data_IF_331281766500
#
_entry.id   IF_331281766500
#
_cell.length_a   1.000
_cell.length_b   1.000
_cell.length_c   1.000
_cell.angle_alpha   90.00
_cell.angle_beta   90.00
_cell.angle_gamma   90.00
#
_symmetry.space_group_name_H-M   'P 1'
#
loop_
_entity.id
_entity.type
_entity.pdbx_description
1 polymer ?
#
# COMPACT_ATOMS: atom_id res chain seq x y z
N UNK A 1 3.74 28.47 -3.27
CA UNK A 1 5.48 27.33 -3.33
C UNK A 1 4.67 26.01 -3.56
N UNK A 2 5.68 25.33 -4.03
CA UNK A 2 5.52 24.00 -4.74
C UNK A 2 5.82 22.93 -3.17
N UNK A 3 4.59 22.32 -3.08
CA UNK A 3 4.83 21.35 -2.20
C UNK A 3 5.27 19.65 -2.39
N UNK A 4 5.68 18.66 -2.16
CA UNK A 4 5.28 17.40 -2.08
C UNK A 4 5.16 16.91 -0.87
N UNK A 5 4.66 16.10 -0.57
CA UNK A 5 3.95 15.12 0.41
C UNK A 5 3.45 13.70 0.13
N UNK A 6 4.31 12.85 1.15
CA UNK A 6 4.09 11.24 0.64
C UNK A 6 3.07 10.60 1.77
N UNK A 7 2.32 9.58 0.99
CA UNK A 7 1.16 9.45 1.35
C UNK A 7 1.41 7.61 1.32
N UNK A 8 2.00 6.92 2.39
CA UNK A 8 2.50 5.44 2.72
C UNK A 8 1.56 4.55 3.04
N UNK A 9 0.30 4.36 2.77
CA UNK A 9 -0.98 3.52 3.41
C UNK A 9 -0.28 1.99 3.44
N UNK A 10 -0.96 1.57 4.90
CA UNK A 10 -0.83 0.42 5.40
C UNK A 10 -2.02 -0.75 4.74
N UNK A 11 -1.59 -1.74 4.39
CA UNK A 11 -1.99 -2.85 3.83
C UNK A 11 -1.72 -4.01 4.58
N UNK A 12 -2.55 -4.24 5.45
CA UNK A 12 -2.36 -5.64 6.55
C UNK A 12 -1.84 -6.72 5.97
N UNK A 13 -1.14 -7.49 6.18
CA UNK A 13 -0.92 -9.04 5.61
C UNK A 13 -1.73 -9.81 5.34
N UNK A 14 -2.92 -9.72 6.51
CA UNK A 14 -4.07 -10.35 6.11
C UNK A 14 -5.00 -10.20 4.94
N UNK A 15 -5.00 -9.70 4.52
CA UNK A 15 -5.58 -8.78 3.01
C UNK A 15 -4.81 -8.67 2.03
N UNK A 16 -3.14 -8.95 2.09
CA UNK A 16 -2.02 -9.01 0.95
C UNK A 16 -2.15 -10.65 0.67
N UNK A 17 -2.69 -11.77 1.36
CA UNK A 17 -2.96 -12.74 1.25
C UNK A 17 -3.74 -13.36 -0.52
N UNK A 18 -4.61 -12.73 -0.85
CA UNK A 18 -5.34 -12.56 -2.00
C UNK A 18 -5.07 -11.75 -3.32
N UNK A 19 -5.24 -12.03 -4.32
CA UNK A 19 -5.36 -10.96 -5.64
C UNK A 19 -6.60 -10.04 -5.06
N UNK A 20 -6.42 -8.54 -5.41
CA UNK A 20 -7.42 -7.99 -6.16
C UNK A 20 -7.92 -8.23 -7.05
N UNK A 21 -9.54 -8.26 -7.36
CA UNK A 21 -10.28 -7.82 -8.51
C UNK A 21 -10.50 -6.59 -8.64
N UNK A 22 -11.08 -6.30 -9.74
CA UNK A 22 -11.80 -5.09 -10.44
C UNK A 22 -12.75 -4.44 -9.25
N UNK A 23 -12.75 -3.00 -9.04
CA UNK A 23 -13.44 -2.17 -7.74
C UNK A 23 -13.67 -3.03 -6.28
N UNK A 24 -12.44 -3.81 -6.55
CA UNK A 24 -12.30 -3.66 -4.27
C UNK A 24 -11.17 -2.57 -4.35
N UNK A 25 -11.10 -2.53 -2.58
CA UNK A 25 -10.81 -1.49 -2.12
C UNK A 25 -9.34 -1.96 -2.18
N UNK A 26 -8.36 -1.05 -2.27
CA UNK A 26 -6.60 -1.46 -2.34
C UNK A 26 -6.69 -1.08 -0.66
N UNK A 27 -6.69 0.14 -0.20
CA UNK A 27 -6.54 0.53 1.09
C UNK A 27 -7.70 1.37 1.71
N UNK A 28 -8.00 1.01 2.20
CA UNK A 28 -9.03 2.30 3.51
C UNK A 28 -8.59 3.89 3.73
N UNK A 29 -9.40 4.57 4.30
CA UNK A 29 -8.71 5.75 4.63
C UNK A 29 -7.51 6.31 4.98
N UNK A 30 -6.84 6.99 4.30
CA UNK A 30 -5.52 7.27 5.28
C UNK A 30 -4.93 8.29 5.11
N UNK A 31 -4.55 8.76 6.39
CA UNK A 31 -4.23 10.22 6.66
C UNK A 31 -3.16 10.78 6.05
N UNK A 32 -3.06 11.64 4.96
CA UNK A 32 -1.97 11.87 4.36
C UNK A 32 -1.29 12.67 5.63
N UNK A 33 -0.29 12.46 6.14
CA UNK A 33 0.57 12.79 7.40
C UNK A 33 1.65 14.22 6.61
N UNK A 34 1.81 15.44 6.88
CA UNK A 34 2.56 16.18 6.66
C UNK A 34 1.77 17.02 5.30
N UNK A 35 0.86 16.71 5.03
CA UNK A 35 0.21 17.74 4.54
C UNK A 35 -0.22 19.02 5.14
N UNK A 36 0.54 19.89 4.53
CA UNK A 36 -0.12 21.93 5.07
C UNK A 36 -1.25 22.11 4.43
N UNK A 37 -2.01 21.65 3.18
CA UNK A 37 -3.36 22.14 3.05
C UNK A 37 -2.81 22.64 1.58
N UNK A 38 -3.27 23.87 0.97
CA UNK A 38 -3.34 24.17 -0.43
C UNK A 38 -3.94 23.28 -1.83
N UNK A 39 -3.83 23.51 -2.75
CA UNK A 39 -4.72 22.97 -3.73
C UNK A 39 -3.56 21.76 -4.33
N UNK A 40 -3.84 20.40 -4.35
CA UNK A 40 -3.63 19.44 -4.84
C UNK A 40 -3.99 19.37 -6.60
N UNK A 41 -2.61 19.54 -7.11
CA UNK A 41 -2.09 19.72 -8.42
C UNK A 41 -1.13 18.46 -9.39
N UNK A 42 -1.19 17.42 -8.71
CA UNK A 42 -0.66 16.12 -9.00
C UNK A 42 -0.54 15.10 -8.17
N UNK A 43 -0.49 14.07 -8.92
CA UNK A 43 -0.49 12.66 -8.01
C UNK A 43 0.54 11.38 -8.92
N UNK A 44 1.44 11.50 -8.23
CA UNK A 44 2.02 10.18 -8.30
C UNK A 44 1.79 8.53 -7.64
N UNK A 45 1.54 7.55 -8.64
CA UNK A 45 1.75 6.26 -7.51
C UNK A 45 3.47 5.51 -7.59
N UNK A 46 3.48 4.56 -6.89
CA UNK A 46 4.30 3.66 -7.22
C UNK A 46 4.13 2.59 -6.34
N UNK A 47 3.44 1.68 -7.15
CA UNK A 47 3.13 0.27 -6.83
C UNK A 47 4.77 -0.59 -7.09
N UNK A 48 4.73 -1.46 -6.20
CA UNK A 48 5.91 -2.57 -5.45
C UNK A 48 4.88 -3.83 -4.99
N UNK A 49 4.96 -4.79 -5.98
CA UNK A 49 4.86 -6.21 -5.52
C UNK A 49 5.70 -6.97 -4.34
N UNK A 50 5.45 -8.05 -3.95
CA UNK A 50 6.24 -8.54 -3.02
C UNK A 50 6.37 -10.15 -3.55
N UNK A 51 5.96 -10.04 -4.85
CA UNK A 51 6.27 -11.66 -5.30
C UNK A 51 7.61 -11.51 -6.22
N UNK A 52 8.58 -11.86 -6.09
CA UNK A 52 9.79 -11.90 -6.73
C UNK A 52 9.87 -11.70 -8.15
N UNK A 53 8.75 -12.55 -8.28
CA UNK A 53 9.58 -13.44 -9.69
C UNK A 53 8.94 -12.35 -11.19
N UNK A 54 7.56 -12.19 -10.90
CA UNK A 54 6.65 -11.12 -11.88
C UNK A 54 6.04 -9.53 -11.62
N UNK A 55 6.32 -9.52 -10.29
CA UNK A 55 5.84 -8.08 -9.72
C UNK A 55 4.60 -8.30 -9.65
N UNK A 56 3.76 -6.97 -9.41
CA UNK A 56 2.23 -6.49 -9.21
C UNK A 56 1.61 -6.72 -11.21
N UNK A 57 3.20 -6.60 -12.01
CA UNK A 57 2.42 -6.77 -13.64
C UNK A 57 2.89 -7.35 -14.31
N UNK A 58 2.26 -8.95 -14.46
CA UNK A 58 2.23 -9.18 -15.22
C UNK A 58 1.03 -8.06 -16.25
N UNK A 59 -0.12 -7.26 -15.61
CA UNK A 59 -0.56 -6.80 -16.00
C UNK A 59 -0.88 -5.48 -15.30
N UNK A 60 -0.40 -4.40 -16.26
CA UNK A 60 -0.77 -2.96 -15.55
C UNK A 60 -1.87 -2.71 -14.88
N UNK A 61 -2.00 -2.32 -14.33
CA UNK A 61 -3.61 -2.49 -13.83
C UNK A 61 -4.06 -0.53 -12.65
N UNK A 62 -5.16 -0.32 -13.42
CA UNK A 62 -5.16 1.48 -12.93
C UNK A 62 -5.62 0.85 -11.39
N UNK A 63 -5.90 2.09 -10.82
CA UNK A 63 -6.94 2.68 -9.37
C UNK A 63 -7.43 4.08 -9.91
N UNK A 64 -8.50 3.95 -8.97
CA UNK A 64 -9.31 5.00 -8.77
C UNK A 64 -9.32 5.53 -7.02
N UNK A 65 -8.18 6.64 -7.30
CA UNK A 65 -8.27 7.72 -5.92
C UNK A 65 -9.57 8.77 -5.52
N UNK A 66 -9.60 8.49 -4.10
CA UNK A 66 -10.47 9.50 -3.58
C UNK A 66 -9.78 10.15 -2.55
N UNK A 67 -10.50 11.62 -2.57
CA UNK A 67 -9.68 12.27 -1.37
C UNK A 67 -11.10 12.67 -0.40
N UNK A 68 -10.75 12.97 0.26
CA UNK A 68 -12.04 13.54 1.97
C UNK A 68 -10.86 14.36 3.08
N UNK A 69 -11.99 15.15 3.39
CA UNK A 69 -11.03 16.01 4.59
C UNK A 69 -11.34 15.48 5.91
N UNK A 70 -12.11 14.29 6.26
CA UNK A 70 -12.22 13.52 7.30
C UNK A 70 -12.21 11.71 6.76
N UNK A 71 -11.22 11.39 8.06
CA UNK A 71 -11.83 9.92 7.54
C UNK A 71 -13.35 9.78 7.73
N UNK A 72 -14.04 9.23 6.91
CA UNK A 72 -14.98 8.60 7.09
C UNK A 72 -14.92 7.52 7.64
N UNK A 73 -15.52 8.34 9.04
CA UNK A 73 -15.34 6.69 10.48
C UNK A 73 -17.14 6.12 9.48
N UNK A 74 -16.24 4.94 9.25
CA UNK A 74 -17.82 3.92 8.88
C UNK A 74 -18.49 3.91 10.37
N UNK A 75 -19.82 4.31 10.61
CA UNK A 75 -20.55 3.27 11.13
C UNK A 75 -20.52 2.13 11.10
N UNK A 76 -20.85 1.04 11.97
CA UNK A 76 -20.39 -0.84 11.64
C UNK A 76 -20.24 -1.06 10.16
N UNK A 77 -19.30 -0.49 9.31
CA UNK A 77 -19.19 -0.93 8.33
C UNK A 77 -18.09 -0.81 7.72
N UNK A 78 -17.32 -0.08 8.49
CA UNK A 78 -15.43 0.03 7.81
C UNK A 78 -14.83 -1.34 7.40
N UNK A 79 -14.21 -1.25 6.28
CA UNK A 79 -13.53 -2.21 5.81
C UNK A 79 -12.98 -3.21 7.68
N UNK A 80 -13.02 -4.41 7.18
CA UNK A 80 -13.14 -5.25 8.04
C UNK A 80 -11.51 -5.69 7.35
N UNK A 81 -10.42 -5.17 8.10
CA UNK A 81 -8.99 -5.53 7.54
C UNK A 81 -9.19 -7.48 7.89
N UNK A 82 -9.55 -8.41 8.13
CA UNK A 82 -10.45 -9.28 8.77
C UNK A 82 -10.38 -10.18 7.56
N UNK A 83 -11.46 -9.90 6.63
CA UNK A 83 -11.73 -10.43 5.56
C UNK A 83 -11.14 -10.16 3.55
N UNK A 84 -11.29 -10.93 3.20
CA UNK A 84 -10.69 -10.65 1.98
C UNK A 84 -11.42 -9.50 1.24
N UNK A 85 -11.04 -8.79 0.37
CA UNK A 85 -10.80 -7.49 -0.32
C UNK A 85 -12.42 -7.04 -0.26
N UNK A 86 -13.02 -6.18 0.20
CA UNK A 86 -14.42 -5.68 0.41
C UNK A 86 -14.31 -5.09 -1.14
N UNK A 87 -15.85 -5.57 -1.72
CA UNK A 87 -15.92 -5.05 -3.31
C UNK A 87 -17.07 -4.02 -3.18
N UNK A 88 -16.83 -2.77 -4.12
CA UNK A 88 -17.30 -1.63 -4.21
C UNK A 88 -18.83 -2.11 -4.32
N UNK A 89 -19.64 -1.64 -4.03
CA UNK A 89 -21.14 -2.33 -3.78
C UNK A 89 -21.75 -3.10 -3.12
N UNK A 90 -20.98 -4.39 -2.63
CA UNK A 90 -21.27 -5.17 -1.64
C UNK A 90 -21.69 -4.93 -0.48
N UNK A 91 -23.03 -5.72 -0.05
CA UNK A 91 -23.90 -4.97 1.19
C UNK A 91 -22.26 -5.81 2.56
N UNK A 92 -22.00 -4.51 3.05
CA UNK A 92 -20.64 -4.39 3.98
C UNK A 92 -19.44 -3.87 3.48
N UNK A 93 -19.20 -3.56 2.53
CA UNK A 93 -17.64 -3.53 2.14
C UNK A 93 -17.44 -2.31 1.66
N UNK A 94 -18.81 -1.54 1.20
CA UNK A 94 -18.45 0.22 1.29
C UNK A 94 -18.75 1.00 1.22
N UNK A 95 -18.15 1.98 2.48
CA UNK A 95 -19.40 2.76 3.19
C UNK A 95 -20.35 3.31 1.98
N UNK A 96 -21.52 3.58 1.69
CA UNK A 96 -22.77 3.75 1.21
C UNK A 96 -22.06 5.05 0.71
N UNK A 97 -22.18 5.31 -0.71
CA UNK A 97 -21.60 6.43 -1.33
C UNK A 97 -22.44 7.73 -0.70
N UNK A 98 -23.43 7.71 0.13
CA UNK A 98 -23.92 8.62 0.93
C UNK A 98 -23.67 9.00 1.96
N UNK A 99 -22.53 8.45 2.67
CA UNK A 99 -22.20 8.69 3.50
C UNK A 99 -20.79 9.39 3.53
N UNK A 100 -19.82 9.47 2.14
CA UNK A 100 -18.84 9.44 1.00
C UNK A 100 -19.10 11.49 0.93
N UNK A 101 -20.64 11.79 1.15
CA UNK A 101 -21.39 12.89 0.20
C UNK A 101 -20.95 14.40 0.78
N UNK A 102 -20.32 14.32 2.07
CA UNK A 102 -20.15 15.26 3.04
C UNK A 102 -18.83 15.48 3.12
N UNK A 103 -18.10 14.56 2.62
CA UNK A 103 -16.40 14.51 3.29
C UNK A 103 -15.71 13.96 1.75
N UNK A 104 -15.99 13.54 1.21
CA UNK A 104 -15.51 13.64 -0.16
C UNK A 104 -15.21 14.93 -1.25
N UNK A 105 -14.07 15.22 -1.58
CA UNK A 105 -13.44 16.94 -1.71
C UNK A 105 -13.05 16.37 -2.88
N UNK A 106 -13.00 15.20 -4.15
CA UNK A 106 -12.57 14.80 -5.60
C UNK A 106 -12.06 13.65 -5.27
N UNK A 107 -11.66 12.90 -6.99
CA UNK A 107 -11.29 11.78 -7.14
C UNK A 107 -10.55 11.44 -8.53
N UNK A 108 -9.92 11.22 -8.76
CA UNK A 108 -8.88 11.02 -9.94
C UNK A 108 -8.56 9.58 -10.18
N UNK A 109 -8.49 9.48 -11.59
CA UNK A 109 -7.97 7.84 -11.65
C UNK A 109 -6.71 7.82 -12.33
N UNK A 110 -5.67 6.84 -12.03
CA UNK A 110 -4.39 6.12 -12.62
C UNK A 110 -5.02 4.89 -13.75
N UNK A 111 -4.62 5.65 -14.94
CA UNK A 111 -4.86 4.35 -15.39
C UNK A 111 -3.65 3.25 -15.84
N UNK A 112 -4.24 2.38 -16.33
CA UNK A 112 -2.85 0.92 -16.99
C UNK A 112 -1.88 1.66 -17.52
N UNK A 113 -2.67 2.73 -18.40
CA UNK A 113 -1.88 3.50 -19.76
C UNK A 113 -0.84 4.53 -19.05
N UNK A 114 -0.98 4.76 -18.01
CA UNK A 114 -0.16 5.62 -16.82
C UNK A 114 0.78 5.31 -16.34
N UNK A 115 0.80 4.00 -16.05
CA UNK A 115 2.35 3.94 -15.34
C UNK A 115 3.00 2.98 -16.09
N UNK A 116 4.37 2.90 -15.72
CA UNK A 116 5.67 2.40 -16.46
C UNK A 116 5.98 0.90 -15.33
N UNK A 117 6.04 -0.12 -16.24
CA UNK A 117 7.00 -1.04 -15.05
C UNK A 117 8.21 -1.56 -15.43
N UNK A 118 8.77 -1.63 -14.55
CA UNK A 118 9.82 -1.42 -14.11
C UNK A 118 10.01 -2.80 -13.41
N UNK A 119 11.37 -3.64 -13.05
CA UNK A 119 11.67 -4.85 -12.70
C UNK A 119 11.23 -5.25 -11.13
N UNK A 120 11.19 -3.98 -10.42
CA UNK A 120 11.21 -4.22 -8.76
C UNK A 120 9.88 -2.74 -8.65
N UNK A 121 9.39 -1.91 -9.52
CA UNK A 121 8.49 -1.05 -9.07
C UNK A 121 7.47 -0.90 -10.65
N UNK A 122 6.39 -0.10 -9.94
CA UNK A 122 5.37 -0.08 -11.03
C UNK A 122 4.99 1.67 -10.79
N UNK A 123 5.94 2.65 -11.70
CA UNK A 123 5.38 3.91 -11.27
C UNK A 123 4.58 4.40 -12.25
N UNK A 124 3.88 5.78 -11.92
CA UNK A 124 3.17 6.11 -12.38
C UNK A 124 3.45 7.53 -13.78
N UNK A 125 3.50 6.68 -15.02
CA UNK A 125 4.34 7.76 -16.21
C UNK A 125 3.71 9.48 -15.72
N UNK A 126 5.17 10.27 -15.96
CA UNK A 126 4.71 11.75 -15.49
C UNK A 126 3.83 12.30 -14.32
N UNK A 127 3.17 11.43 -13.88
CA UNK A 127 2.14 11.72 -12.85
C UNK A 127 0.67 12.35 -13.35
N UNK A 128 0.03 12.43 -12.72
CA UNK A 128 -1.65 12.95 -13.20
C UNK A 128 -1.38 14.14 -12.59
N UNK A 129 -1.81 14.88 -13.69
CA UNK A 129 -1.68 16.48 -13.25
C UNK A 129 -3.62 17.05 -13.66
N UNK A 130 -3.57 18.35 -13.09
CA UNK A 130 -4.73 19.18 -13.91
C UNK A 130 -5.47 18.61 -12.37
N UNK A 131 -5.13 18.14 -11.25
CA UNK A 131 -5.82 18.09 -9.89
C UNK A 131 -6.16 19.02 -9.75
N UNK A 132 -7.79 19.31 -8.91
CA UNK A 132 -7.84 20.78 -8.26
C UNK A 132 -8.58 20.54 -6.91
N UNK A 133 -8.01 20.04 -6.38
CA UNK A 133 -8.26 19.43 -4.91
C UNK A 133 -7.77 20.08 -3.90
N UNK A 134 -8.80 21.29 -3.21
CA UNK A 134 -8.22 22.00 -2.28
C UNK A 134 -8.39 21.74 -0.64
N UNK A 135 -7.92 21.50 -0.11
CA UNK A 135 -8.14 21.66 1.59
C UNK A 135 -7.42 22.52 2.31
N UNK A 136 -7.96 23.16 3.41
CA UNK A 136 -7.30 23.95 4.64
C UNK A 136 -7.00 23.17 5.71
N UNK A 137 -7.12 22.17 5.75
CA UNK A 137 -7.21 20.86 6.85
C UNK A 137 -6.58 19.64 6.18
N UNK A 138 -7.16 18.59 7.08
CA UNK A 138 -6.75 17.24 7.28
C UNK A 138 -6.90 16.51 5.72
N UNK A 139 -6.01 15.69 5.25
CA UNK A 139 -6.19 15.11 3.69
C UNK A 139 -6.16 13.56 4.03
N UNK A 140 -7.01 12.90 3.82
CA UNK A 140 -7.43 11.66 3.41
C UNK A 140 -7.59 11.41 1.78
N UNK A 141 -6.64 9.93 1.96
CA UNK A 141 -6.73 9.30 0.78
C UNK A 141 -7.11 7.47 0.77
N UNK A 142 -7.85 6.94 -0.05
CA UNK A 142 -8.33 5.76 -0.55
C UNK A 142 -8.25 5.60 -1.90
N UNK A 143 -8.08 4.14 -2.05
CA UNK A 143 -8.10 3.72 -3.55
C UNK A 143 -8.82 2.30 -3.47
N UNK A 144 -9.20 2.42 -5.24
CA UNK A 144 -9.98 1.21 -5.27
C UNK A 144 -9.48 0.60 -6.27
N UNK A 145 -8.95 -0.55 -6.82
CA UNK A 145 -8.41 -1.67 -8.03
C UNK A 145 -9.99 -1.37 -9.09
N UNK A 146 -8.82 -1.11 -9.74
CA UNK A 146 -9.82 -1.26 -11.43
C UNK A 146 -8.96 -2.24 -12.42
N UNK A 147 -8.66 -3.14 -11.93
CA UNK A 147 -8.43 -4.56 -12.16
C UNK A 147 -7.55 -5.19 -11.41
N UNK A 148 -6.89 -6.62 -11.68
CA UNK A 148 -6.61 -7.38 -10.42
C UNK A 148 -4.90 -6.79 -9.83
N UNK A 149 -4.87 -6.78 -9.24
CA UNK A 149 -3.95 -6.03 -8.04
C UNK A 149 -3.28 -7.87 -7.46
N UNK A 150 -2.17 -8.08 -7.60
CA UNK A 150 -1.53 -9.35 -6.34
C UNK A 150 -0.41 -9.05 -6.16
N UNK A 151 -0.70 -9.16 -4.28
CA UNK A 151 0.55 -8.30 -3.70
C UNK A 151 0.62 -9.33 -2.94
N UNK A 152 0.70 -11.02 -3.43
CA UNK A 152 1.08 -12.73 -2.62
C UNK A 152 2.61 -12.26 -2.14
N UNK A 153 2.84 -12.83 -1.33
CA UNK A 153 4.31 -12.68 -1.14
C UNK A 153 4.53 -14.46 -0.91
N UNK A 154 5.46 -14.94 -1.82
CA UNK A 154 6.15 -16.34 -1.82
C UNK A 154 7.35 -16.73 -0.90
N UNK A 155 7.30 -15.29 -0.43
CA UNK A 155 8.97 -15.01 0.32
C UNK A 155 8.68 -15.89 1.87
N UNK A 156 9.33 -16.54 2.06
CA UNK A 156 8.83 -17.12 4.22
C UNK A 156 10.02 -16.83 4.89
N UNK A 157 9.80 -17.13 5.98
CA UNK A 157 10.59 -17.17 6.90
C UNK A 157 11.63 -18.42 6.93
N UNK A 158 12.78 -18.65 7.29
CA UNK A 158 13.25 -20.08 6.88
C UNK A 158 13.70 -20.54 8.43
N UNK A 159 14.37 -19.44 9.32
CA UNK A 159 14.64 -19.55 10.60
C UNK A 159 13.94 -18.59 11.60
N UNK A 160 13.09 -19.73 12.65
CA UNK A 160 12.44 -18.64 13.00
C UNK A 160 12.83 -17.50 13.89
N UNK A 161 12.27 -16.16 13.81
CA UNK A 161 12.98 -14.78 14.12
C UNK A 161 13.11 -14.90 15.80
N UNK A 162 14.14 -13.96 16.20
CA UNK A 162 14.09 -14.17 17.35
C UNK A 162 14.23 -12.41 18.00
N UNK A 163 13.76 -11.82 18.97
CA UNK A 163 13.67 -10.36 19.44
C UNK A 163 14.28 -9.70 19.87
N UNK A 164 15.84 -10.62 20.12
CA UNK A 164 16.88 -10.32 20.09
C UNK A 164 17.39 -10.08 18.66
N UNK A 165 17.94 -10.20 17.97
CA UNK A 165 18.28 -10.12 16.52
C UNK A 165 18.07 -9.11 15.41
N UNK A 166 18.67 -8.33 14.86
CA UNK A 166 18.19 -7.57 13.59
C UNK A 166 18.42 -8.49 11.99
N UNK A 167 19.01 -10.17 12.32
CA UNK A 167 18.64 -10.90 11.19
C UNK A 167 17.42 -11.34 10.93
N UNK A 168 16.90 -11.78 9.70
CA UNK A 168 15.87 -12.64 9.25
C UNK A 168 16.55 -12.79 8.08
N UNK A 169 16.24 -14.98 8.30
CA UNK A 169 16.44 -15.46 7.24
C UNK A 169 15.44 -15.90 6.34
N UNK A 170 15.42 -15.47 5.42
CA UNK A 170 14.09 -16.14 4.48
C UNK A 170 14.53 -17.50 3.31
N UNK A 171 13.73 -18.14 2.64
CA UNK A 171 13.82 -19.01 1.96
C UNK A 171 12.88 -18.68 0.80
N UNK A 172 12.60 -19.99 -0.09
CA UNK A 172 12.47 -19.59 -1.42
C UNK A 172 12.83 -18.42 -2.29
N UNK A 173 14.07 -17.52 -2.26
CA UNK A 173 14.41 -16.93 -3.34
C UNK A 173 13.85 -15.73 -3.34
N UNK A 174 14.46 -14.12 -3.22
CA UNK A 174 13.59 -13.51 -3.70
C UNK A 174 13.69 -11.91 -3.07
N UNK A 175 14.35 -12.67 -1.64
CA UNK A 175 14.66 -11.01 -0.57
C UNK A 175 15.11 -9.92 -1.27
N UNK A 176 15.77 -9.84 -2.35
CA UNK A 176 16.33 -8.79 -3.10
C UNK A 176 15.64 -7.94 -3.82
N UNK A 177 14.52 -9.03 -4.22
CA UNK A 177 14.02 -8.25 -5.44
C UNK A 177 12.30 -7.88 -5.12
N UNK A 178 11.94 -8.67 -3.48
CA UNK A 178 10.95 -8.31 -2.82
C UNK A 178 10.90 -7.21 -1.62
N UNK A 179 12.23 -7.07 -1.31
CA UNK A 179 12.58 -5.89 0.14
C UNK A 179 13.68 -5.26 -0.31
N UNK A 180 13.51 -3.68 -0.05
CA UNK A 180 13.94 -2.99 0.15
C UNK A 180 14.23 -2.51 1.44
N UNK A 181 15.77 -1.52 1.50
CA UNK A 181 15.62 -0.10 2.92
C UNK A 181 14.43 0.38 3.23
N UNK A 182 13.44 0.41 4.19
CA UNK A 182 12.54 1.33 4.62
C UNK A 182 11.51 0.83 4.50
N UNK A 183 10.90 -0.58 3.92
CA UNK A 183 9.87 -1.85 3.75
C UNK A 183 9.39 -2.15 5.51
N UNK A 184 8.48 -2.22 5.32
CA UNK A 184 7.83 -2.60 6.87
C UNK A 184 7.63 -4.20 6.98
N UNK A 185 7.95 -5.30 7.53
CA UNK A 185 7.57 -6.18 7.25
C UNK A 185 6.60 -6.57 8.45
N UNK A 186 5.42 -7.48 7.65
CA UNK A 186 4.52 -8.24 8.59
C UNK A 186 4.67 -9.80 8.34
N UNK A 187 4.50 -10.75 8.90
CA UNK A 187 3.89 -12.37 8.70
C UNK A 187 2.68 -12.14 8.48
N UNK A 188 2.29 -13.39 7.74
CA UNK A 188 1.04 -13.64 7.26
C UNK A 188 -0.34 -13.69 8.58
N UNK A 189 -0.11 -13.84 9.92
CA UNK A 189 -0.86 -13.23 10.84
C UNK A 189 -0.91 -11.50 11.53
N UNK A 190 -0.31 -10.84 10.70
CA UNK A 190 -0.14 -9.36 10.87
C UNK A 190 1.32 -9.57 12.19
N UNK A 191 1.61 -10.39 12.14
CA UNK A 191 3.03 -9.92 13.52
C UNK A 191 3.73 -8.87 12.92
N UNK A 192 4.25 -8.45 13.65
CA UNK A 192 5.35 -6.62 13.52
C UNK A 192 7.09 -7.49 13.41
N UNK A 193 7.42 -7.72 12.34
CA UNK A 193 8.47 -8.19 12.09
C UNK A 193 9.88 -7.10 12.28
N UNK A 194 9.42 -6.11 11.63
CA UNK A 194 10.35 -5.01 11.86
C UNK A 194 10.41 -3.95 10.30
N UNK A 195 11.71 -3.45 10.22
CA UNK A 195 11.62 -2.34 9.33
C UNK A 195 13.01 -3.13 8.58
N UNK A 196 13.42 -3.42 7.49
CA UNK A 196 14.61 -3.56 6.48
C UNK A 196 15.32 -2.28 6.74
N UNK A 197 16.43 -2.50 7.04
CA UNK A 197 17.51 -1.67 6.75
C UNK A 197 18.45 -1.71 5.84
N UNK A 198 18.58 -3.20 5.37
CA UNK A 198 19.06 -4.00 4.04
C UNK A 198 19.16 -5.11 3.51
N UNK A 199 18.60 -5.83 2.36
CA UNK A 199 18.69 -6.93 1.95
C UNK A 199 20.56 -6.78 1.71
N UNK A 200 20.62 -8.00 2.40
CA UNK A 200 22.53 -9.04 2.16
C UNK A 200 22.46 -9.70 0.80
N UNK A 201 21.43 -10.36 0.56
CA UNK A 201 21.44 -11.78 -0.29
C UNK A 201 19.80 -11.93 -0.51
N UNK A 202 19.25 -12.77 -1.52
CA UNK A 202 18.12 -13.61 -1.81
C UNK A 202 17.92 -14.20 -0.28
N UNK A 203 18.45 -14.50 0.21
CA UNK A 203 17.88 -15.39 1.06
C UNK A 203 18.09 -14.28 3.08
N UNK A 204 18.72 -13.12 3.18
CA UNK A 204 19.06 -12.61 4.20
C UNK A 204 18.65 -11.26 4.43
N UNK A 205 18.10 -11.30 4.79
CA UNK A 205 17.49 -9.37 5.71
C UNK A 205 18.16 -8.69 6.71
N UNK A 206 18.14 -7.66 6.93
CA UNK A 206 18.90 -6.68 8.07
C UNK A 206 17.53 -5.97 8.55
N UNK A 207 17.54 -5.68 9.74
CA UNK A 207 16.56 -4.83 10.31
C UNK A 207 17.22 -3.94 10.74
N UNK A 208 16.79 -2.74 10.98
CA UNK A 208 17.13 -1.41 11.51
C UNK A 208 16.76 -1.91 12.89
N UNK A 209 16.34 -2.06 13.50
CA UNK A 209 16.12 -2.29 15.19
C UNK A 209 16.25 -4.30 15.08
N UNK A 210 16.30 -4.38 16.40
CA UNK A 210 15.93 -5.83 16.70
C UNK A 210 14.29 -6.36 16.04
N UNK A 211 14.32 -7.52 15.96
CA UNK A 211 12.86 -8.15 15.41
C UNK A 211 11.59 -7.63 16.61
N UNK A 212 10.85 -6.87 16.43
CA UNK A 212 9.71 -6.79 17.37
C UNK A 212 9.02 -7.95 17.75
N UNK A 213 8.84 -9.01 16.93
CA UNK A 213 8.41 -10.44 17.21
C UNK A 213 8.82 -12.08 16.85
N UNK A 214 8.69 -12.44 17.17
CA UNK A 214 8.75 -14.11 17.11
C UNK A 214 8.08 -14.81 16.23
N UNK A 215 8.35 -14.83 14.88
CA UNK A 215 7.92 -15.29 13.72
C UNK A 215 8.28 -16.83 13.06
N UNK A 216 7.16 -17.94 13.29
CA UNK A 216 7.56 -18.90 12.96
C UNK A 216 8.06 -19.08 11.24
N UNK A 217 8.90 -20.49 11.83
CA UNK A 217 9.32 -20.92 9.91
C UNK A 217 7.97 -21.66 9.25
N UNK A 218 8.04 -21.00 7.59
CA UNK A 218 7.16 -21.26 6.82
C UNK A 218 6.03 -20.04 6.96
N UNK A 219 6.66 -18.92 8.21
CA UNK A 219 5.41 -18.04 7.68
C UNK A 219 5.47 -17.12 6.65
N UNK A 220 4.90 -16.47 5.44
CA UNK A 220 5.15 -15.78 4.16
C UNK A 220 5.27 -14.31 5.07
N UNK A 221 6.04 -13.31 4.84
CA UNK A 221 6.41 -12.33 4.78
C UNK A 221 5.73 -11.27 3.32
N UNK A 222 5.10 -10.24 4.47
CA UNK A 222 4.69 -8.93 3.35
C UNK A 222 5.61 -7.99 3.61
N UNK A 223 5.58 -6.60 2.65
CA UNK A 223 5.69 -5.50 2.74
C UNK A 223 4.44 -4.57 2.97
N UNK A 224 3.67 -4.65 4.09
CA UNK A 224 2.53 -3.81 4.35
C UNK A 224 2.59 -2.04 3.68
N UNK A 225 3.18 -1.77 3.27
CA UNK A 225 3.34 -0.40 2.34
C UNK A 225 3.70 -0.52 0.72
N UNK A 226 2.87 -1.59 0.46
CA UNK A 226 3.27 -1.95 -1.55
C UNK A 226 2.57 -0.59 -2.39
N UNK A 227 2.14 0.21 -1.47
CA UNK A 227 1.32 1.58 -2.78
C UNK A 227 2.35 2.98 -1.77
N UNK A 228 2.34 3.33 -2.89
CA UNK A 228 2.88 4.83 -1.94
C UNK A 228 2.42 5.72 -2.87
N UNK A 229 2.06 6.92 -2.79
CA UNK A 229 1.74 8.21 -3.24
C UNK A 229 2.61 9.07 -2.71
N UNK A 230 3.41 9.69 -4.43
CA UNK A 230 3.34 11.20 -4.13
C UNK A 230 2.57 12.39 -4.69
N UNK A 231 2.22 13.40 -3.95
CA UNK A 231 1.67 13.98 -3.79
C UNK A 231 2.03 15.56 -4.39
N UNK A 232 1.71 15.76 -5.27
CA UNK A 232 2.32 18.08 -5.49
C UNK A 232 1.32 18.44 -5.31
N UNK A 233 1.25 19.91 -4.30
CA UNK A 233 0.56 20.87 -3.94
C UNK A 233 0.86 22.28 -4.02
N UNK A 234 0.24 23.30 -4.16
CA UNK A 234 0.53 24.46 -4.45
C UNK A 234 -0.23 25.32 -2.99
N UNK A 235 0.30 26.29 -2.43
CA UNK A 235 -0.25 27.36 -1.95
C UNK A 235 -1.59 27.85 -2.60
#
# INVERSE_FOLDING_TARGET
MRHFTKAIPTMPASILKAAYADTEILFDWHKVTDYKGGVIRGIQAIVRGTDGADQVAATLVGMDIFFATSQIKEDARGISVDQAPPTLGTTGAVPDTFQWKNNLIGQTSILAADMLDGDLIVLTIGGKSGLDIATNGDLYIAAIAKGDFDFTSTVQVSTETATNTTAVVVKNTGALINFAPGDVLHDEDNLVIGTVKSVTDDNNLVLAENCASVSAVNKDLYNIHPVQFILSSTD
#
